data_IF_061933057397
#
_entry.id   IF_061933057397
#
_cell.length_a   1.000
_cell.length_b   1.000
_cell.length_c   1.000
_cell.angle_alpha   90.00
_cell.angle_beta   90.00
_cell.angle_gamma   90.00
#
_symmetry.space_group_name_H-M   'P 1'
#
loop_
_entity.id
_entity.type
_entity.pdbx_description
1 polymer ?
#
# COMPACT_ATOMS: atom_id res chain seq x y z
N UNK A 1 41.60 -26.80 47.84
CA UNK A 1 40.71 -25.72 47.79
C UNK A 1 40.07 -25.29 46.87
N UNK A 2 39.04 -25.55 46.42
CA UNK A 2 37.33 -25.46 46.33
C UNK A 2 36.43 -26.02 45.19
N UNK A 3 36.00 -27.14 45.28
CA UNK A 3 34.86 -27.36 44.21
C UNK A 3 33.72 -26.23 44.73
N UNK A 4 32.71 -25.89 43.29
CA UNK A 4 31.44 -25.31 43.20
C UNK A 4 31.18 -25.67 41.96
N UNK A 5 30.67 -26.64 41.29
CA UNK A 5 29.29 -26.64 41.33
C UNK A 5 28.21 -25.35 41.02
N UNK A 6 28.45 -25.43 39.85
CA UNK A 6 26.87 -24.47 38.63
C UNK A 6 25.80 -25.33 38.88
N UNK A 7 25.00 -24.41 39.79
CA UNK A 7 23.76 -24.53 39.58
C UNK A 7 22.82 -24.00 38.43
N UNK A 8 22.13 -25.15 37.65
CA UNK A 8 21.24 -24.14 36.46
C UNK A 8 20.01 -24.70 37.15
N UNK A 9 19.17 -23.43 37.43
CA UNK A 9 18.14 -23.24 37.71
C UNK A 9 17.42 -22.79 36.39
N UNK A 10 16.10 -23.49 36.49
CA UNK A 10 15.06 -23.35 34.95
C UNK A 10 14.85 -22.15 34.88
N UNK A 11 13.90 -21.80 33.77
CA UNK A 11 12.68 -20.80 33.66
C UNK A 11 12.32 -21.44 32.08
N UNK A 12 11.44 -22.21 32.20
CA UNK A 12 10.96 -22.51 30.90
C UNK A 12 9.97 -21.14 30.02
N UNK A 13 10.26 -20.32 29.13
CA UNK A 13 9.29 -19.53 28.08
C UNK A 13 8.34 -20.58 27.67
N UNK A 14 7.60 -20.43 28.23
CA UNK A 14 6.11 -20.85 27.14
C UNK A 14 6.04 -19.94 25.90
N UNK A 15 5.80 -20.41 24.74
CA UNK A 15 4.80 -20.02 23.97
C UNK A 15 4.85 -18.57 23.47
N UNK A 16 5.69 -18.30 22.37
CA UNK A 16 5.45 -17.13 21.67
C UNK A 16 6.19 -17.56 20.29
N UNK A 17 5.50 -17.65 18.91
CA UNK A 17 5.55 -17.66 17.88
C UNK A 17 4.83 -18.56 16.97
N UNK A 18 3.05 -18.12 17.15
CA UNK A 18 2.22 -18.64 16.02
C UNK A 18 1.88 -17.08 15.17
N UNK A 19 2.43 -16.93 14.52
CA UNK A 19 1.88 -16.19 13.33
C UNK A 19 2.77 -15.86 12.04
N UNK A 20 3.58 -17.43 11.41
CA UNK A 20 3.97 -17.20 10.14
C UNK A 20 3.46 -18.31 9.53
N UNK A 21 2.41 -17.84 8.92
CA UNK A 21 1.47 -18.12 7.58
C UNK A 21 2.12 -19.36 6.83
N UNK A 22 1.60 -20.66 7.46
CA UNK A 22 1.92 -22.06 6.50
C UNK A 22 1.83 -21.62 5.11
N UNK A 23 2.89 -21.58 4.42
CA UNK A 23 2.97 -22.18 2.98
C UNK A 23 2.59 -23.30 2.61
N UNK A 24 1.41 -23.56 2.54
CA UNK A 24 0.43 -24.77 2.38
C UNK A 24 1.41 -24.95 0.90
N UNK A 25 3.00 -25.63 0.86
CA UNK A 25 3.51 -26.34 -0.19
C UNK A 25 2.77 -27.75 -0.06
N UNK A 26 1.87 -28.25 -0.90
CA UNK A 26 1.75 -30.07 -1.40
C UNK A 26 3.32 -30.23 -1.57
N UNK A 27 3.73 -31.87 -0.83
CA UNK A 27 4.70 -32.68 -1.49
C UNK A 27 4.45 -32.56 -2.93
N UNK A 28 5.70 -32.37 -3.32
CA UNK A 28 5.05 -32.54 -4.84
C UNK A 28 5.13 -34.55 -4.87
N UNK A 29 4.53 -35.06 -5.62
CA UNK A 29 4.08 -36.60 -5.43
C UNK A 29 4.73 -36.91 -6.34
N UNK A 30 6.02 -37.53 -5.64
CA UNK A 30 6.83 -38.50 -6.06
C UNK A 30 5.86 -39.65 -6.87
N UNK A 31 6.14 -39.97 -7.95
CA UNK A 31 5.25 -40.86 -8.07
C UNK A 31 4.93 -42.47 -8.06
N UNK A 32 4.23 -43.13 -7.88
CA UNK A 32 4.07 -44.59 -7.47
C UNK A 32 5.05 -45.86 -7.95
N UNK A 33 5.92 -46.96 -7.82
CA UNK A 33 6.88 -46.96 -7.88
C UNK A 33 7.13 -47.81 -8.87
N UNK A 34 5.56 -48.39 -9.64
CA UNK A 34 5.39 -49.12 -10.29
C UNK A 34 5.13 -48.34 -11.88
N UNK A 35 4.70 -47.20 -11.95
CA UNK A 35 4.72 -46.83 -13.09
C UNK A 35 5.74 -46.16 -13.54
N UNK A 36 5.80 -46.88 -15.16
CA UNK A 36 7.19 -45.91 -16.02
C UNK A 36 6.72 -44.32 -16.30
N UNK A 37 7.29 -43.46 -15.83
CA UNK A 37 7.53 -41.81 -16.10
C UNK A 37 7.09 -42.10 -17.66
N UNK A 38 5.43 -41.41 -18.16
CA UNK A 38 5.15 -41.21 -19.07
C UNK A 38 6.73 -40.43 -19.99
N UNK A 39 7.23 -41.00 -21.07
CA UNK A 39 7.99 -40.16 -21.57
C UNK A 39 7.65 -38.96 -22.05
N UNK A 40 8.18 -37.71 -21.82
CA UNK A 40 7.58 -36.37 -22.02
C UNK A 40 7.41 -36.71 -23.29
N UNK A 41 6.73 -35.96 -24.46
CA UNK A 41 6.40 -36.17 -25.50
C UNK A 41 6.97 -35.40 -25.83
N UNK A 42 8.10 -35.73 -26.96
CA UNK A 42 9.38 -34.80 -27.32
C UNK A 42 8.49 -33.86 -28.22
N UNK A 43 7.79 -32.66 -27.57
CA UNK A 43 7.51 -31.76 -28.35
C UNK A 43 8.98 -30.76 -28.99
N UNK A 44 8.82 -30.99 -30.22
CA UNK A 44 9.82 -30.11 -31.36
C UNK A 44 10.07 -29.03 -30.63
N UNK A 45 11.89 -29.07 -30.34
CA UNK A 45 12.65 -27.68 -29.71
C UNK A 45 11.62 -25.99 -30.55
N UNK A 46 11.62 -26.65 -31.76
CA UNK A 46 11.13 -25.69 -32.52
C UNK A 46 9.23 -24.95 -32.33
N UNK A 47 8.72 -26.13 -31.83
CA UNK A 47 7.44 -25.59 -31.45
C UNK A 47 7.43 -25.17 -30.37
N UNK A 48 8.27 -25.41 -29.50
CA UNK A 48 8.14 -24.69 -27.77
C UNK A 48 8.53 -23.67 -27.84
N UNK A 49 9.71 -23.51 -28.67
CA UNK A 49 10.00 -21.72 -29.32
C UNK A 49 9.32 -21.44 -29.47
N UNK A 50 8.66 -21.77 -30.61
CA UNK A 50 7.48 -20.67 -31.58
C UNK A 50 6.20 -20.35 -30.43
N UNK A 51 5.94 -21.23 -29.07
CA UNK A 51 5.19 -20.81 -28.35
C UNK A 51 5.44 -20.20 -27.40
N UNK A 52 6.68 -20.15 -27.03
CA UNK A 52 7.17 -19.01 -25.99
C UNK A 52 7.22 -17.26 -26.89
N UNK A 53 7.70 -17.70 -27.97
CA UNK A 53 7.66 -16.19 -28.70
C UNK A 53 6.44 -15.53 -28.46
N UNK A 54 5.50 -16.86 -29.11
CA UNK A 54 4.12 -16.12 -28.98
C UNK A 54 3.65 -15.35 -27.71
N UNK A 55 3.79 -16.20 -27.14
CA UNK A 55 3.38 -15.62 -25.66
C UNK A 55 4.22 -14.50 -25.37
N UNK A 56 5.58 -14.38 -25.28
CA UNK A 56 6.10 -13.00 -25.02
C UNK A 56 5.34 -11.69 -26.17
N UNK A 57 5.22 -12.19 -27.35
CA UNK A 57 4.76 -11.41 -28.12
C UNK A 57 3.28 -10.96 -27.68
N UNK A 58 2.45 -11.58 -26.67
CA UNK A 58 1.16 -11.53 -26.36
C UNK A 58 1.20 -10.49 -25.06
N UNK A 59 2.97 -11.02 -24.25
CA UNK A 59 2.58 -10.08 -23.08
C UNK A 59 3.24 -8.34 -23.51
N UNK A 60 4.13 -8.20 -24.37
CA UNK A 60 4.23 -7.34 -24.78
C UNK A 60 3.36 -6.29 -25.60
N UNK A 61 2.40 -7.11 -25.67
CA UNK A 61 0.97 -6.06 -26.28
C UNK A 61 0.37 -5.73 -25.08
N UNK A 62 0.27 -6.51 -24.15
CA UNK A 62 -0.75 -6.06 -23.01
C UNK A 62 -0.19 -5.35 -22.10
N UNK A 63 1.02 -5.22 -21.89
CA UNK A 63 1.68 -3.87 -21.07
C UNK A 63 1.86 -2.58 -22.14
N UNK A 64 0.75 -1.87 -21.45
CA UNK A 64 0.68 -0.60 -22.34
C UNK A 64 1.69 0.24 -20.79
N UNK A 65 2.86 0.48 -21.77
CA UNK A 65 3.72 1.31 -21.24
C UNK A 65 3.42 2.67 -20.92
N UNK A 66 2.88 3.18 -20.36
CA UNK A 66 2.42 5.27 -20.54
C UNK A 66 4.02 5.53 -20.57
N UNK A 67 3.78 6.34 -21.83
CA UNK A 67 4.78 7.41 -21.99
C UNK A 67 5.06 7.95 -20.44
N UNK A 68 6.22 7.94 -20.52
CA UNK A 68 7.40 8.85 -19.56
C UNK A 68 6.97 10.25 -19.92
N UNK A 69 6.30 10.64 -18.78
CA UNK A 69 6.32 11.97 -18.24
C UNK A 69 7.74 12.93 -18.91
N UNK A 70 7.48 14.09 -19.99
CA UNK A 70 8.74 14.70 -20.26
C UNK A 70 9.16 15.15 -19.02
N UNK A 71 8.66 15.89 -18.09
CA UNK A 71 8.67 16.67 -17.32
C UNK A 71 9.74 15.43 -15.98
N UNK A 72 9.27 14.00 -16.34
CA UNK A 72 9.87 13.33 -15.02
C UNK A 72 11.58 13.10 -14.84
N UNK A 73 12.52 13.72 -16.40
CA UNK A 73 13.20 14.03 -16.86
C UNK A 73 13.85 14.99 -16.77
N UNK A 74 14.78 15.72 -15.29
CA UNK A 74 15.53 16.79 -14.97
C UNK A 74 16.36 17.10 -16.27
N UNK A 75 16.12 18.34 -16.41
CA UNK A 75 16.97 18.78 -17.67
C UNK A 75 18.77 18.79 -17.62
N UNK A 76 19.81 17.73 -17.56
CA UNK A 76 21.40 17.95 -16.99
C UNK A 76 21.35 19.37 -16.67
N UNK A 77 20.88 20.41 -17.50
CA UNK A 77 21.61 21.84 -16.89
C UNK A 77 21.17 22.13 -16.03
N UNK A 78 20.07 21.93 -15.06
CA UNK A 78 20.14 21.86 -13.98
C UNK A 78 20.71 22.09 -12.73
N UNK A 79 21.64 21.04 -12.91
CA UNK A 79 22.61 20.18 -11.92
C UNK A 79 23.94 20.83 -11.63
N UNK A 80 24.27 21.80 -12.86
CA UNK A 80 25.24 22.90 -13.51
C UNK A 80 25.57 23.79 -11.76
N UNK A 81 26.60 24.32 -11.63
CA UNK A 81 27.53 24.35 -9.96
C UNK A 81 26.92 25.87 -9.70
N UNK A 82 26.46 26.89 -10.93
CA UNK A 82 26.39 27.72 -11.00
C UNK A 82 24.89 28.12 -10.63
N UNK A 83 23.92 27.25 -10.99
CA UNK A 83 22.55 27.27 -10.28
C UNK A 83 22.13 26.64 -8.59
N UNK A 84 23.46 26.09 -8.52
CA UNK A 84 23.29 26.15 -6.64
C UNK A 84 23.43 26.87 -5.97
N UNK A 85 22.41 27.19 -4.97
CA UNK A 85 22.46 28.32 -3.74
C UNK A 85 23.60 27.33 -3.26
N UNK A 86 24.20 28.56 -2.60
CA UNK A 86 25.54 28.35 -1.59
C UNK A 86 24.45 27.94 -0.11
N UNK A 87 25.18 26.45 0.34
CA UNK A 87 25.07 26.09 1.69
C UNK A 87 25.00 26.93 2.80
N UNK A 88 23.71 27.37 3.62
CA UNK A 88 23.74 28.37 4.63
C UNK A 88 24.46 27.66 6.13
N UNK A 89 25.32 28.33 6.73
CA UNK A 89 25.21 27.88 8.03
C UNK A 89 24.53 28.21 8.95
N UNK A 90 23.84 27.66 9.67
CA UNK A 90 22.71 27.56 10.50
C UNK A 90 23.27 27.85 11.28
N UNK A 91 23.16 29.15 12.92
CA UNK A 91 23.52 29.19 13.98
C UNK A 91 22.62 27.89 14.75
N UNK A 92 23.55 27.77 16.16
CA UNK A 92 23.11 26.48 16.94
C UNK A 92 21.70 26.53 17.52
N UNK A 93 21.28 27.90 17.94
CA UNK A 93 20.33 28.28 18.50
C UNK A 93 19.06 27.67 17.51
N UNK A 94 19.18 28.35 16.12
CA UNK A 94 18.18 28.05 15.26
C UNK A 94 18.21 26.71 14.92
N UNK A 95 19.16 25.69 14.76
CA UNK A 95 18.91 23.92 14.72
C UNK A 95 18.12 23.62 15.67
N UNK A 96 18.78 24.21 17.08
CA UNK A 96 17.52 23.59 18.25
C UNK A 96 16.90 23.56 18.17
N UNK A 97 15.99 25.10 17.76
CA UNK A 97 14.63 25.51 17.40
C UNK A 97 13.98 24.59 16.46
N UNK A 98 14.74 24.15 15.28
CA UNK A 98 14.26 23.05 14.52
C UNK A 98 14.35 21.99 14.94
N UNK A 99 14.89 21.83 15.86
CA UNK A 99 14.87 20.52 16.37
C UNK A 99 13.80 20.15 17.06
N UNK A 100 13.61 21.05 17.75
CA UNK A 100 11.86 21.30 18.89
C UNK A 100 10.88 21.28 17.96
N UNK A 101 10.98 22.16 17.33
CA UNK A 101 9.78 22.12 16.61
C UNK A 101 9.36 20.92 15.83
N UNK A 102 10.36 20.27 15.01
CA UNK A 102 9.85 18.72 14.62
C UNK A 102 9.74 17.46 16.06
N UNK A 103 10.25 17.52 16.78
CA UNK A 103 9.72 16.80 18.22
C UNK A 103 8.02 17.34 18.72
N UNK A 104 7.82 18.54 18.40
CA UNK A 104 6.70 18.64 19.08
C UNK A 104 5.65 18.66 17.60
N UNK A 105 5.90 18.51 16.51
CA UNK A 105 5.50 18.38 15.32
C UNK A 105 4.75 16.68 15.28
N UNK A 106 6.00 16.01 15.85
CA UNK A 106 6.10 14.34 15.47
C UNK A 106 5.06 13.51 16.72
N UNK A 107 4.97 14.73 18.00
CA UNK A 107 3.62 14.52 19.36
C UNK A 107 2.69 14.71 18.50
N UNK A 108 2.31 16.27 18.45
CA UNK A 108 0.86 16.41 17.19
C UNK A 108 0.39 15.22 16.54
N UNK A 109 1.39 14.99 15.29
CA UNK A 109 0.89 13.95 14.40
C UNK A 109 0.62 12.79 14.92
N UNK A 110 1.63 12.36 16.22
CA UNK A 110 1.16 10.84 16.44
C UNK A 110 -0.48 11.29 17.04
N UNK A 111 -0.65 12.22 17.89
CA UNK A 111 -2.11 12.35 18.58
C UNK A 111 -3.34 12.31 17.47
N UNK A 112 -2.95 12.90 16.34
CA UNK A 112 -4.13 13.72 15.43
C UNK A 112 -4.36 11.38 14.63
N UNK A 113 -3.21 10.89 14.53
CA UNK A 113 -3.42 9.76 14.22
C UNK A 113 -3.94 8.70 15.25
N UNK A 114 -3.78 8.65 16.56
CA UNK A 114 -4.47 8.08 17.63
C UNK A 114 -6.02 8.21 17.54
N UNK A 115 -6.49 9.75 17.53
CA UNK A 115 -7.83 10.36 17.28
C UNK A 115 -8.46 9.80 16.27
N UNK A 116 -8.10 9.56 15.40
CA UNK A 116 -8.53 9.25 14.03
C UNK A 116 -8.93 7.87 13.99
N UNK A 117 -7.84 7.08 14.17
CA UNK A 117 -8.03 5.38 14.71
C UNK A 117 -9.01 5.25 15.81
N UNK A 118 -9.10 5.78 16.86
CA UNK A 118 -10.36 5.68 17.68
C UNK A 118 -11.45 6.18 17.06
N UNK A 119 -11.77 7.26 16.16
CA UNK A 119 -12.93 7.36 15.57
C UNK A 119 -13.46 5.86 14.35
N UNK A 120 -12.57 5.69 14.11
CA UNK A 120 -12.86 4.79 12.82
C UNK A 120 -13.00 3.67 13.69
N UNK A 121 -12.51 2.93 14.68
CA UNK A 121 -13.19 2.01 15.41
C UNK A 121 -14.13 2.25 15.65
N UNK A 122 -14.47 3.19 16.64
CA UNK A 122 -15.58 3.48 16.73
C UNK A 122 -16.98 3.76 15.62
N UNK A 123 -16.30 4.04 14.59
CA UNK A 123 -17.58 4.00 13.18
C UNK A 123 -17.85 2.29 13.18
N UNK A 124 -17.02 2.03 13.03
CA UNK A 124 -16.74 0.43 12.69
C UNK A 124 -17.70 -0.57 14.07
N UNK A 125 -17.09 0.17 15.22
CA UNK A 125 -18.21 -0.46 16.25
C UNK A 125 -19.31 -0.51 16.37
N UNK A 126 -19.77 0.68 15.90
CA UNK A 126 -21.57 1.31 15.80
C UNK A 126 -22.19 0.71 14.51
N UNK A 127 -21.12 0.67 13.39
CA UNK A 127 -22.31 0.08 12.30
C UNK A 127 -22.24 -1.31 12.86
N UNK A 128 -21.12 -2.55 13.35
CA UNK A 128 -21.85 -3.81 13.74
C UNK A 128 -22.81 -3.76 14.59
N UNK A 129 -22.31 -3.12 15.60
CA UNK A 129 -23.71 -3.26 16.67
C UNK A 129 -24.58 -3.00 15.98
N UNK A 130 -25.20 -1.91 15.32
CA UNK A 130 -26.32 -1.69 14.12
C UNK A 130 -27.03 -2.86 13.35
N UNK A 131 -26.01 -3.63 12.96
CA UNK A 131 -26.17 -5.04 12.05
C UNK A 131 -26.90 -5.70 13.03
N UNK A 132 -26.19 -6.21 14.12
CA UNK A 132 -26.19 -6.92 14.81
C UNK A 132 -27.98 -6.68 15.41
N UNK A 133 -28.24 -5.89 16.03
CA UNK A 133 -29.77 -5.31 16.31
C UNK A 133 -30.58 -5.66 15.21
N UNK A 134 -30.17 -5.37 13.42
CA UNK A 134 -31.16 -5.09 12.53
C UNK A 134 -31.26 -6.94 12.26
N UNK A 135 -30.18 -7.62 12.41
CA UNK A 135 -30.52 -9.41 12.56
C UNK A 135 -31.48 -9.59 13.49
N UNK A 136 -31.87 -9.16 14.31
CA UNK A 136 -32.41 -9.58 15.67
C UNK A 136 -33.55 -8.91 15.39
N UNK A 137 -34.06 -8.12 14.75
CA UNK A 137 -35.51 -7.59 14.18
C UNK A 137 -35.94 -7.97 12.61
N UNK A 138 -34.95 -8.17 11.96
CA UNK A 138 -35.50 -9.00 10.20
C UNK A 138 -34.09 -9.23 10.19
N UNK A 139 -34.04 -10.26 9.50
CA UNK A 139 -32.95 -11.43 8.73
C UNK A 139 -33.00 -10.62 6.82
N UNK A 140 -33.92 -10.26 6.72
CA UNK A 140 -34.22 -9.78 5.22
C UNK A 140 -34.07 -8.66 4.73
N UNK A 141 -33.87 -7.77 5.82
CA UNK A 141 -33.47 -6.33 5.67
C UNK A 141 -31.60 -6.74 5.86
N UNK A 142 -31.40 -7.44 6.87
CA UNK A 142 -29.38 -7.52 7.23
C UNK A 142 -29.57 -8.12 5.45
N UNK A 143 -29.55 -8.92 5.28
CA UNK A 143 -29.52 -9.48 3.94
C UNK A 143 -29.38 -8.64 2.59
N UNK A 144 -30.07 -7.85 2.57
CA UNK A 144 -30.12 -6.58 1.82
C UNK A 144 -28.80 -5.78 1.68
N UNK A 145 -28.71 -5.17 3.40
CA UNK A 145 -27.55 -4.15 3.78
C UNK A 145 -26.46 -4.82 3.61
N UNK A 146 -25.94 -6.20 3.50
CA UNK A 146 -24.75 -6.26 3.38
C UNK A 146 -24.35 -6.30 1.71
N UNK A 147 -25.56 -5.69 0.72
CA UNK A 147 -24.74 -5.92 -0.88
C UNK A 147 -24.40 -4.59 -0.47
N UNK A 148 -23.25 -4.91 -1.75
CA UNK A 148 -22.41 -3.69 -2.09
C UNK A 148 -23.38 -2.63 -2.99
N UNK A 149 -23.84 -1.38 -2.74
CA UNK A 149 -24.19 -0.85 -3.94
C UNK A 149 -22.98 -0.49 -4.86
N UNK A 150 -23.43 -0.58 -6.08
CA UNK A 150 -22.61 -1.04 -6.90
C UNK A 150 -22.89 0.83 -8.14
N UNK A 151 -24.05 0.99 -7.43
CA UNK A 151 -24.68 2.74 -8.41
C UNK A 151 -23.28 3.62 -7.30
N UNK A 152 -22.74 3.47 -7.06
CA UNK A 152 -22.00 4.57 -6.23
C UNK A 152 -20.34 4.13 -7.15
N UNK A 153 -20.11 3.62 -8.01
CA UNK A 153 -18.84 3.41 -8.69
C UNK A 153 -19.00 4.05 -9.88
N UNK A 154 -18.37 4.87 -10.86
CA UNK A 154 -17.25 5.13 -10.16
C UNK A 154 -17.85 6.33 -9.12
N UNK A 155 -16.82 6.74 -8.06
CA UNK A 155 -17.57 7.77 -7.05
C UNK A 155 -16.51 9.20 -7.67
N UNK A 156 -16.69 10.05 -7.89
CA UNK A 156 -15.50 11.46 -7.79
C UNK A 156 -16.20 12.43 -7.25
N UNK A 157 -15.17 12.49 -5.81
CA UNK A 157 -14.89 13.97 -5.13
C UNK A 157 -14.00 14.65 -5.28
N UNK A 158 -14.25 16.00 -5.19
CA UNK A 158 -13.57 16.87 -5.19
C UNK A 158 -12.80 17.70 -3.56
N UNK A 159 -11.84 17.97 -4.14
CA UNK A 159 -11.17 18.09 -2.67
C UNK A 159 -11.16 19.55 -2.03
N UNK A 160 -11.40 19.72 -1.01
CA UNK A 160 -11.72 21.18 -0.65
C UNK A 160 -11.23 22.30 -1.08
N UNK A 161 -11.03 23.53 -1.68
CA UNK A 161 -10.45 24.84 -1.95
C UNK A 161 -9.98 25.48 -0.54
N UNK A 162 -8.99 25.94 -0.77
CA UNK A 162 -8.95 27.30 0.29
C UNK A 162 -9.88 28.71 -0.04
N UNK A 163 -10.06 28.88 -0.93
CA UNK A 163 -10.82 30.00 -1.24
C UNK A 163 -12.56 29.22 -1.96
N UNK A 164 -13.62 29.64 -1.64
CA UNK A 164 -14.68 28.96 -2.62
C UNK A 164 -14.81 29.96 -3.82
N UNK A 165 -15.65 29.54 -4.80
CA UNK A 165 -15.27 29.94 -5.98
C UNK A 165 -16.43 31.04 -5.69
N UNK A 166 -15.96 32.95 -6.86
CA UNK A 166 -17.09 33.65 -6.17
C UNK A 166 -17.92 33.20 -7.83
N UNK A 167 -19.14 33.80 -7.18
CA UNK A 167 -20.43 33.45 -8.31
C UNK A 167 -19.79 34.32 -9.75
N UNK A 168 -19.89 33.91 -10.73
CA UNK A 168 -19.92 34.57 -12.06
C UNK A 168 -18.61 35.30 -12.73
N UNK A 169 -17.25 34.95 -11.87
CA UNK A 169 -16.32 35.33 -11.98
C UNK A 169 -15.82 34.85 -13.59
N UNK A 170 -15.46 36.00 -14.48
CA UNK A 170 -14.86 35.96 -15.31
C UNK A 170 -13.77 36.19 -15.54
N UNK A 171 -12.76 34.79 -15.84
CA UNK A 171 -11.37 34.85 -15.76
C UNK A 171 -11.16 35.76 -17.47
N UNK A 172 -9.81 36.61 -16.68
CA UNK A 172 -9.52 37.61 -17.86
C UNK A 172 -9.26 37.23 -19.04
N UNK A 173 -8.29 36.16 -19.15
CA UNK A 173 -8.23 35.26 -20.17
C UNK A 173 -9.26 34.97 -21.50
N UNK A 174 -10.48 34.56 -21.20
CA UNK A 174 -11.65 34.37 -21.34
C UNK A 174 -12.13 35.63 -22.77
N UNK A 175 -11.66 36.86 -22.64
CA UNK A 175 -11.78 37.52 -23.42
C UNK A 175 -11.02 37.69 -24.81
N UNK A 176 -11.84 36.98 -26.04
CA UNK A 176 -11.66 37.35 -27.44
C UNK A 176 -11.84 38.48 -27.84
N UNK A 177 -11.46 40.07 -27.57
CA UNK A 177 -11.84 40.93 -28.25
C UNK A 177 -11.14 40.48 -29.35
N UNK A 178 -12.76 40.92 -30.49
CA UNK A 178 -13.17 40.03 -32.09
C UNK A 178 -13.32 41.97 -32.55
#
# INVERSE_FOLDING_TARGET
>A
MLQSRIISSLSSCSNALQCCRTLHVSLVVNHNPGLKKKSKVAVDPKKLQRQKERQEAKLRKQVIQPPMDPDSIPDPLWFNEDRQRPKLQLSEEETEQRVLLQKNWSKYQMRKHVDDLRLMRNKLKCRNDALRELKKESEFLYNEALKVDKVNFPITLKGPMETPPLADYLPPDFVDEK
#
